data_IF_279149090182
#
_entry.id   IF_279149090182
#
_cell.length_a   1.000
_cell.length_b   1.000
_cell.length_c   1.000
_cell.angle_alpha   90.00
_cell.angle_beta   90.00
_cell.angle_gamma   90.00
#
_symmetry.space_group_name_H-M   'P 1'
#
loop_
_entity.id
_entity.type
_entity.pdbx_description
1 polymer ?
#
# COMPACT_ATOMS: atom_id res chain seq x y z
N UNK A 1 -25.34 20.36 23.72
CA UNK A 1 -24.52 21.27 24.30
C UNK A 1 -24.83 22.59 24.85
N UNK A 2 -25.23 22.78 26.03
CA UNK A 2 -25.38 23.95 26.61
C UNK A 2 -24.01 24.54 27.01
N UNK A 3 -23.63 25.85 26.68
CA UNK A 3 -22.01 26.08 27.03
C UNK A 3 -22.92 27.34 28.33
N UNK A 4 -22.09 26.50 29.57
CA UNK A 4 -22.10 27.11 30.72
C UNK A 4 -21.39 28.62 30.06
N UNK A 5 -21.72 29.88 30.07
CA UNK A 5 -21.70 30.63 30.52
C UNK A 5 -21.31 31.29 32.16
N UNK A 6 -19.85 31.14 32.18
CA UNK A 6 -19.41 31.77 33.40
C UNK A 6 -20.01 32.98 33.28
N UNK A 7 -20.67 34.00 34.40
CA UNK A 7 -20.90 34.75 34.37
C UNK A 7 -20.09 35.23 35.63
N UNK A 8 -18.84 36.09 35.05
CA UNK A 8 -17.97 36.84 35.42
C UNK A 8 -18.21 38.49 35.18
N UNK A 9 -17.86 38.75 36.89
CA UNK A 9 -18.23 40.26 37.16
C UNK A 9 -17.75 40.86 36.57
N UNK A 10 -17.50 41.34 35.47
CA UNK A 10 -17.40 42.77 34.33
C UNK A 10 -19.14 43.15 34.54
N UNK A 11 -19.22 44.01 35.07
CA UNK A 11 -20.28 45.27 35.02
C UNK A 11 -20.47 45.21 33.79
N UNK A 12 -22.20 45.03 33.42
CA UNK A 12 -23.15 44.67 32.81
C UNK A 12 -22.90 45.36 31.86
N UNK A 13 -21.63 45.59 30.90
CA UNK A 13 -21.38 46.62 29.42
C UNK A 13 -22.46 46.17 28.49
N UNK A 14 -23.08 45.00 28.35
CA UNK A 14 -23.87 43.92 27.27
C UNK A 14 -24.97 44.47 27.67
N UNK A 15 -26.20 45.07 28.48
CA UNK A 15 -27.50 44.91 28.32
C UNK A 15 -28.21 46.06 28.07
N UNK A 16 -28.72 46.88 26.70
CA UNK A 16 -29.56 47.58 25.96
C UNK A 16 -30.50 48.09 26.70
N UNK A 17 -30.57 49.30 27.67
CA UNK A 17 -32.16 49.51 28.24
C UNK A 17 -33.38 49.79 27.52
N UNK A 18 -34.37 49.19 27.57
CA UNK A 18 -35.13 50.02 27.16
C UNK A 18 -35.87 50.78 27.54
N UNK A 19 -36.66 52.05 27.03
CA UNK A 19 -37.01 53.64 27.34
C UNK A 19 -37.88 53.43 28.05
N UNK A 20 -38.91 52.54 28.81
CA UNK A 20 -39.19 52.59 29.98
C UNK A 20 -37.85 52.50 31.57
N UNK A 21 -37.09 51.38 31.14
CA UNK A 21 -35.98 51.48 31.80
C UNK A 21 -35.30 52.57 32.08
N UNK A 22 -34.66 53.24 31.54
CA UNK A 22 -34.23 54.67 31.32
C UNK A 22 -34.89 55.62 31.97
N UNK A 23 -36.61 55.69 31.24
CA UNK A 23 -37.19 56.36 32.26
C UNK A 23 -37.30 56.33 33.68
N UNK A 24 -37.00 55.46 34.50
CA UNK A 24 -37.13 55.01 35.46
C UNK A 24 -36.18 55.55 36.56
N UNK A 25 -34.37 55.78 35.81
CA UNK A 25 -33.51 55.85 36.50
C UNK A 25 -33.42 57.00 36.67
N UNK A 26 -32.38 57.54 37.62
CA UNK A 26 -32.70 58.59 38.55
C UNK A 26 -31.60 59.54 37.30
N UNK A 27 -31.69 61.02 37.08
CA UNK A 27 -31.07 61.82 36.43
C UNK A 27 -29.29 61.64 36.64
N UNK A 28 -28.94 61.90 37.51
CA UNK A 28 -27.50 61.88 37.94
C UNK A 28 -26.99 60.34 37.00
N UNK A 29 -27.78 59.07 36.89
CA UNK A 29 -27.40 57.62 36.64
C UNK A 29 -27.44 57.86 34.97
N UNK A 30 -28.46 58.55 34.21
CA UNK A 30 -28.51 58.66 33.32
C UNK A 30 -27.31 59.85 32.49
N UNK A 31 -27.14 60.51 32.90
CA UNK A 31 -25.73 62.02 32.83
C UNK A 31 -24.73 60.58 32.88
N UNK A 32 -23.99 59.95 34.29
CA UNK A 32 -23.45 59.06 34.29
C UNK A 32 -22.70 57.83 33.15
N UNK A 33 -23.93 57.44 33.04
CA UNK A 33 -23.74 56.60 31.38
C UNK A 33 -23.92 57.50 30.22
N UNK A 34 -24.57 58.48 29.82
CA UNK A 34 -24.29 58.96 29.02
C UNK A 34 -22.91 59.90 28.36
N UNK A 35 -22.09 59.64 29.52
CA UNK A 35 -20.69 60.37 29.13
C UNK A 35 -19.62 58.67 29.60
N UNK A 36 -20.04 58.28 29.99
CA UNK A 36 -18.88 57.05 30.53
C UNK A 36 -19.49 55.78 29.50
N UNK A 37 -20.46 55.50 28.89
CA UNK A 37 -20.78 54.59 28.10
C UNK A 37 -20.75 55.05 26.38
N UNK A 38 -21.11 55.94 26.40
CA UNK A 38 -21.40 56.85 25.41
C UNK A 38 -20.54 58.22 24.55
N UNK A 39 -19.52 58.36 25.42
CA UNK A 39 -18.67 59.05 25.30
C UNK A 39 -19.07 60.61 25.30
N UNK A 40 -20.31 60.53 25.65
CA UNK A 40 -20.85 62.41 25.65
C UNK A 40 -19.93 63.61 26.33
N UNK A 41 -19.34 64.52 25.68
CA UNK A 41 -19.01 65.73 26.35
C UNK A 41 -19.54 65.66 28.00
N UNK A 42 -18.99 66.26 28.85
CA UNK A 42 -19.12 66.93 29.91
C UNK A 42 -20.37 68.02 29.55
N UNK A 43 -19.82 69.46 29.00
CA UNK A 43 -20.29 70.11 28.15
C UNK A 43 -22.15 69.81 27.91
N UNK A 44 -22.08 69.04 27.06
CA UNK A 44 -23.45 68.83 26.59
C UNK A 44 -24.53 67.99 27.23
N UNK A 45 -23.85 67.47 28.32
CA UNK A 45 -24.98 67.08 29.37
C UNK A 45 -24.95 67.60 30.37
N UNK A 46 -24.37 68.44 30.37
CA UNK A 46 -24.65 70.15 31.05
C UNK A 46 -25.56 70.72 30.67
N UNK A 47 -25.71 70.84 29.77
CA UNK A 47 -26.85 71.60 28.63
C UNK A 47 -28.11 71.35 28.64
N UNK A 48 -27.74 69.75 29.05
CA UNK A 48 -29.71 69.42 29.04
C UNK A 48 -29.90 69.43 30.44
N UNK A 49 -30.48 70.46 30.98
CA UNK A 49 -31.01 70.60 32.27
C UNK A 49 -32.62 69.42 32.83
N UNK A 50 -33.33 69.52 30.89
CA UNK A 50 -34.86 68.49 31.39
C UNK A 50 -34.53 67.10 31.56
N UNK A 51 -34.41 66.28 32.59
CA UNK A 51 -35.00 64.82 32.46
C UNK A 51 -35.39 64.42 30.97
N UNK A 52 -36.29 64.71 30.54
CA UNK A 52 -36.84 64.36 29.36
C UNK A 52 -35.88 64.30 28.17
N UNK A 53 -34.91 65.70 27.79
CA UNK A 53 -34.17 65.55 26.97
C UNK A 53 -32.88 64.41 27.04
N UNK A 54 -32.49 64.42 28.14
CA UNK A 54 -31.34 63.25 28.82
C UNK A 54 -31.96 61.74 28.47
N UNK A 55 -33.67 61.46 28.86
CA UNK A 55 -33.92 60.22 28.45
C UNK A 55 -34.22 60.00 27.01
N UNK A 56 -33.96 60.99 26.13
CA UNK A 56 -34.43 61.02 24.63
C UNK A 56 -33.14 60.88 23.89
N UNK A 57 -31.78 61.63 24.68
CA UNK A 57 -30.81 61.28 24.28
C UNK A 57 -29.93 59.96 24.27
N UNK A 58 -30.25 59.64 25.60
CA UNK A 58 -29.54 58.47 25.97
C UNK A 58 -30.67 57.00 25.29
N UNK A 59 -32.26 57.22 24.91
CA UNK A 59 -32.52 55.96 24.35
C UNK A 59 -32.07 56.23 22.76
N UNK A 60 -31.69 57.18 22.23
CA UNK A 60 -31.42 57.54 20.76
C UNK A 60 -30.25 56.58 20.93
N UNK A 61 -29.52 56.56 21.82
CA UNK A 61 -27.96 56.04 21.93
C UNK A 61 -27.86 54.95 21.86
N UNK A 62 -28.82 54.46 22.86
CA UNK A 62 -29.08 52.86 23.19
C UNK A 62 -29.57 52.61 22.20
N UNK A 63 -31.01 52.90 20.56
CA UNK A 63 -31.57 52.00 19.76
C UNK A 63 -30.47 51.87 19.11
N UNK A 64 -29.35 53.09 18.67
CA UNK A 64 -27.82 53.00 17.78
C UNK A 64 -27.06 51.89 18.06
N UNK A 65 -26.87 51.71 19.43
CA UNK A 65 -26.14 50.56 19.63
C UNK A 65 -26.93 49.47 19.44
N UNK A 66 -28.20 49.20 19.76
CA UNK A 66 -28.51 47.95 19.28
C UNK A 66 -29.49 47.35 17.79
N UNK A 67 -29.12 48.65 17.38
CA UNK A 67 -29.59 48.51 15.59
C UNK A 67 -28.03 47.77 15.03
N UNK A 68 -26.91 48.50 15.14
CA UNK A 68 -25.67 48.20 15.00
C UNK A 68 -25.38 46.66 15.20
N UNK A 69 -25.42 46.11 16.70
CA UNK A 69 -25.92 44.43 17.36
C UNK A 69 -26.80 43.93 15.80
N UNK A 70 -27.75 44.11 16.12
CA UNK A 70 -28.73 43.30 15.33
C UNK A 70 -28.43 43.37 13.90
N UNK A 71 -27.87 44.64 13.24
CA UNK A 71 -26.70 44.22 11.72
C UNK A 71 -25.57 43.34 11.91
N UNK A 72 -24.84 43.23 12.83
CA UNK A 72 -23.50 42.44 13.02
C UNK A 72 -24.48 40.94 13.40
N UNK A 73 -25.55 40.40 14.03
CA UNK A 73 -25.98 39.01 13.90
C UNK A 73 -26.39 39.18 12.44
N UNK A 74 -27.16 39.79 12.12
CA UNK A 74 -27.74 39.60 10.53
C UNK A 74 -26.75 39.41 9.42
N UNK A 75 -25.52 40.32 9.65
CA UNK A 75 -24.23 39.92 8.75
C UNK A 75 -23.69 38.46 9.29
N UNK A 76 -23.52 38.07 10.20
CA UNK A 76 -22.98 36.67 10.89
C UNK A 76 -24.24 35.32 10.52
N UNK A 77 -25.57 35.29 10.79
CA UNK A 77 -26.35 34.56 10.50
C UNK A 77 -26.21 34.54 8.69
N UNK A 78 -26.23 35.94 7.69
CA UNK A 78 -25.94 35.84 6.21
C UNK A 78 -24.75 35.18 5.89
N UNK A 79 -24.21 35.70 7.00
CA UNK A 79 -22.38 34.47 6.38
C UNK A 79 -22.45 33.20 6.58
N UNK A 80 -23.26 32.32 7.67
CA UNK A 80 -23.10 31.45 8.20
C UNK A 80 -24.30 30.28 6.99
N UNK A 81 -25.35 31.27 6.21
CA UNK A 81 -26.30 30.96 5.89
C UNK A 81 -25.64 30.86 4.26
N UNK A 82 -24.46 31.72 3.82
CA UNK A 82 -23.64 31.67 2.39
C UNK A 82 -22.97 30.40 2.76
N UNK A 83 -22.47 30.26 3.96
CA UNK A 83 -20.90 28.95 4.01
C UNK A 83 -22.08 27.43 4.06
N UNK A 84 -23.35 27.56 4.58
CA UNK A 84 -23.77 26.29 4.96
C UNK A 84 -24.15 26.19 3.20
N UNK A 85 -25.07 27.22 1.99
CA UNK A 85 -25.44 26.61 0.99
C UNK A 85 -24.25 26.69 0.03
N UNK A 86 -23.37 26.81 0.08
CA UNK A 86 -21.91 26.91 -0.29
C UNK A 86 -21.57 25.33 -0.42
N UNK A 87 -21.53 25.00 1.33
CA UNK A 87 -21.26 23.47 1.38
C UNK A 87 -22.20 22.35 0.95
N UNK A 88 -23.35 22.97 1.07
CA UNK A 88 -24.67 21.97 0.08
C UNK A 88 -24.26 21.70 -1.06
N UNK A 89 -23.85 23.07 -1.82
CA UNK A 89 -23.89 23.12 -3.22
C UNK A 89 -22.35 22.25 -3.51
N UNK A 90 -21.56 22.45 -2.80
CA UNK A 90 -20.33 21.62 -3.18
C UNK A 90 -20.42 19.75 -2.73
N UNK A 91 -21.45 19.59 -1.46
CA UNK A 91 -21.47 18.44 -1.98
C UNK A 91 -22.71 17.58 -2.42
N UNK A 92 -23.74 18.13 -3.08
CA UNK A 92 -24.39 17.66 -4.54
C UNK A 92 -23.64 17.78 -5.51
N UNK A 93 -22.52 18.77 -5.77
CA UNK A 93 -21.95 18.51 -7.09
C UNK A 93 -20.65 17.52 -6.86
N UNK A 94 -20.28 17.45 -5.93
CA UNK A 94 -19.12 16.47 -5.41
C UNK A 94 -19.84 15.08 -5.15
N UNK A 95 -21.28 14.68 -5.19
CA UNK A 95 -21.55 13.16 -4.88
C UNK A 95 -21.42 12.49 -5.94
N UNK A 96 -21.26 12.82 -6.87
CA UNK A 96 -21.24 11.58 -8.05
C UNK A 96 -20.24 11.21 -8.12
N UNK A 97 -19.08 12.43 -8.17
CA UNK A 97 -17.67 12.20 -7.99
C UNK A 97 -16.84 11.50 -6.99
N UNK A 98 -17.96 11.39 -5.99
CA UNK A 98 -17.66 10.72 -4.90
C UNK A 98 -17.65 9.36 -5.08
N UNK A 99 -18.99 9.17 -5.31
CA UNK A 99 -19.68 7.51 -5.70
C UNK A 99 -18.93 6.91 -6.53
N UNK A 100 -18.57 7.92 -7.74
CA UNK A 100 -17.85 7.10 -8.74
C UNK A 100 -16.10 6.82 -8.35
N UNK A 101 -15.77 7.24 -7.39
CA UNK A 101 -14.40 7.10 -6.75
C UNK A 101 -14.64 6.13 -5.73
N UNK A 102 -15.17 5.99 -5.41
CA UNK A 102 -15.96 5.27 -4.09
C UNK A 102 -16.45 3.60 -4.82
N UNK A 103 -16.72 3.83 -5.74
CA UNK A 103 -16.98 2.46 -6.41
C UNK A 103 -15.08 2.09 -7.40
N UNK A 104 -15.01 2.95 -7.66
CA UNK A 104 -13.69 2.69 -8.37
C UNK A 104 -12.78 1.87 -7.42
N UNK A 105 -12.56 3.06 -6.07
CA UNK A 105 -12.00 2.61 -5.03
C UNK A 105 -12.41 0.78 -4.67
N UNK A 106 -13.60 0.83 -4.27
CA UNK A 106 -14.20 -0.45 -3.69
C UNK A 106 -13.79 -1.67 -4.40
N UNK A 107 -13.88 -1.44 -6.04
CA UNK A 107 -13.32 -2.56 -7.09
C UNK A 107 -12.17 -2.59 -6.75
N UNK A 108 -11.22 -1.58 -7.21
CA UNK A 108 -9.71 -1.64 -7.35
C UNK A 108 -9.07 -2.39 -5.60
N UNK A 109 -10.08 -2.04 -4.68
CA UNK A 109 -10.05 -2.64 -3.08
C UNK A 109 -9.80 -4.60 -3.28
N UNK A 110 -10.91 -4.62 -3.83
CA UNK A 110 -11.54 -6.23 -4.14
C UNK A 110 -10.36 -6.50 -4.99
N UNK A 111 -10.38 -6.16 -6.20
CA UNK A 111 -8.95 -7.09 -6.89
C UNK A 111 -7.17 -7.00 -6.23
N UNK A 112 -7.40 -6.00 -4.98
CA UNK A 112 -6.16 -6.20 -4.58
C UNK A 112 -6.29 -6.67 -3.26
N UNK A 113 -7.34 -7.11 -3.07
CA UNK A 113 -7.40 -8.03 -1.99
C UNK A 113 -7.45 -9.61 -2.53
N UNK A 114 -7.82 -9.48 -3.51
CA UNK A 114 -8.27 -11.03 -4.60
C UNK A 114 -6.76 -11.26 -4.57
N UNK A 115 -5.99 -10.72 -5.21
CA UNK A 115 -4.68 -10.90 -5.90
C UNK A 115 -3.31 -10.96 -4.60
N UNK A 116 -3.93 -10.45 -3.67
CA UNK A 116 -2.81 -10.37 -2.30
C UNK A 116 -3.33 -11.94 -1.64
N UNK A 117 -4.53 -12.23 -1.50
CA UNK A 117 -5.07 -13.78 -1.20
C UNK A 117 -4.31 -14.55 -2.10
N UNK A 118 -4.32 -14.44 -3.12
CA UNK A 118 -3.48 -15.45 -4.57
C UNK A 118 -2.25 -15.80 -3.98
N UNK A 119 -1.70 -14.45 -3.82
CA UNK A 119 0.16 -14.61 -3.54
C UNK A 119 -0.16 -15.06 -1.81
N UNK A 120 -0.83 -15.13 -1.21
CA UNK A 120 -0.87 -15.77 0.20
C UNK A 120 -1.10 -17.51 0.09
N UNK A 121 -1.88 -17.38 -0.71
CA UNK A 121 -2.26 -19.14 -1.06
C UNK A 121 -0.96 -19.95 -1.42
N UNK A 122 -0.31 -18.91 -2.55
CA UNK A 122 0.72 -19.65 -3.51
C UNK A 122 1.94 -19.78 -2.78
N UNK A 123 2.10 -18.64 -1.51
CA UNK A 123 3.16 -18.68 -0.41
C UNK A 123 2.70 -19.82 0.72
N UNK A 124 1.52 -20.24 1.07
CA UNK A 124 0.96 -21.31 1.54
C UNK A 124 1.32 -22.82 1.28
N UNK A 125 0.98 -23.11 -0.01
CA UNK A 125 1.48 -23.86 -0.85
C UNK A 125 2.85 -24.68 -0.95
N UNK A 126 4.05 -23.37 -1.22
CA UNK A 126 4.95 -23.45 -0.96
C UNK A 126 5.80 -23.47 0.24
N UNK A 127 4.86 -23.41 1.38
CA UNK A 127 5.28 -23.18 3.18
C UNK A 127 6.49 -22.12 3.39
N UNK A 128 6.14 -21.28 2.65
CA UNK A 128 7.35 -20.43 2.60
C UNK A 128 7.20 -19.63 4.01
N UNK A 129 7.79 -19.33 4.76
CA UNK A 129 7.19 -18.69 5.77
C UNK A 129 7.75 -17.24 5.95
N UNK A 130 9.21 -17.34 4.98
CA UNK A 130 9.60 -15.99 4.53
C UNK A 130 9.16 -14.95 3.50
N UNK A 131 8.27 -15.86 2.77
CA UNK A 131 7.10 -15.63 1.70
C UNK A 131 5.79 -14.48 2.52
N UNK A 132 5.58 -15.45 2.88
CA UNK A 132 3.96 -14.94 3.75
C UNK A 132 4.34 -13.70 4.62
N UNK A 133 5.98 -13.67 5.48
CA UNK A 133 6.27 -12.43 6.24
C UNK A 133 6.16 -11.15 5.17
N UNK A 134 6.76 -11.47 3.97
CA UNK A 134 7.24 -10.31 3.06
C UNK A 134 6.07 -9.89 2.65
N UNK A 135 4.50 -10.48 2.18
CA UNK A 135 3.49 -9.99 1.91
C UNK A 135 2.92 -9.24 2.80
N UNK A 136 2.62 -10.28 4.64
CA UNK A 136 2.23 -8.93 5.66
C UNK A 136 3.03 -7.63 5.41
N UNK A 137 4.28 -7.24 5.28
CA UNK A 137 5.09 -6.57 5.71
C UNK A 137 4.86 -5.43 4.38
N UNK A 138 4.51 -5.88 3.13
CA UNK A 138 3.75 -5.24 1.99
C UNK A 138 2.23 -4.49 2.09
N UNK A 139 1.68 -5.41 2.60
CA UNK A 139 0.18 -5.31 3.48
C UNK A 139 0.11 -4.06 4.01
N UNK A 140 1.31 -3.86 5.04
CA UNK A 140 1.21 -2.93 6.04
C UNK A 140 2.16 -1.77 5.76
N UNK A 141 2.71 -1.46 5.15
CA UNK A 141 3.19 -0.37 4.20
C UNK A 141 2.41 0.28 3.03
N UNK A 142 1.46 -0.90 2.22
CA UNK A 142 0.43 -0.20 1.61
C UNK A 142 -0.50 0.64 2.21
N UNK A 143 -1.12 0.15 3.67
CA UNK A 143 -1.95 0.67 4.66
C UNK A 143 -1.25 1.89 5.56
N UNK A 144 0.18 1.99 5.72
CA UNK A 144 0.43 3.11 5.82
C UNK A 144 0.54 4.10 4.91
N UNK A 145 0.88 3.86 3.61
CA UNK A 145 0.79 4.79 2.22
C UNK A 145 -1.00 5.78 2.47
N UNK A 146 -1.54 4.76 2.63
CA UNK A 146 -3.01 5.01 2.11
C UNK A 146 -3.26 5.91 3.42
N UNK A 147 -3.20 5.69 4.80
CA UNK A 147 -3.00 6.56 6.02
C UNK A 147 -2.37 7.65 5.67
N UNK A 148 -1.03 7.39 5.60
CA UNK A 148 -0.37 8.89 5.21
C UNK A 148 -1.06 10.00 4.22
N UNK A 149 -1.30 9.09 3.31
CA UNK A 149 -2.51 10.23 2.31
C UNK A 149 -3.71 10.51 2.51
N UNK A 150 -4.91 10.25 3.10
CA UNK A 150 -5.49 10.21 4.25
C UNK A 150 -5.05 11.51 4.77
N UNK A 151 -4.38 11.23 5.83
CA UNK A 151 -3.88 12.02 7.04
C UNK A 151 -3.80 13.79 6.34
N UNK A 152 -2.90 13.53 5.15
CA UNK A 152 -2.54 14.87 4.44
C UNK A 152 -4.21 15.50 3.76
N UNK A 153 -4.92 14.51 3.42
CA UNK A 153 -6.37 15.52 2.67
C UNK A 153 -7.00 15.40 3.98
N UNK A 154 -7.01 15.02 5.40
CA UNK A 154 -7.63 15.36 6.35
C UNK A 154 -6.94 17.00 6.44
N UNK A 155 -5.89 16.91 6.98
CA UNK A 155 -5.19 18.45 7.20
C UNK A 155 -5.33 19.42 6.23
N UNK A 156 -6.31 19.02 5.37
CA UNK A 156 -6.41 20.30 4.48
C UNK A 156 -7.66 20.88 4.44
N UNK A 157 -8.71 19.71 5.40
CA UNK A 157 -9.76 20.12 5.54
C UNK A 157 -9.97 20.77 7.61
N UNK A 158 -9.03 20.31 7.97
CA UNK A 158 -8.88 20.43 9.11
C UNK A 158 -7.77 21.90 9.62
N UNK A 159 -7.91 22.53 10.21
CA UNK A 159 -6.88 23.64 10.82
C UNK A 159 -6.01 23.50 11.82
N UNK A 160 -6.84 21.91 12.02
CA UNK A 160 -5.63 21.36 13.36
C UNK A 160 -4.46 21.26 12.92
N UNK A 161 -3.48 21.17 14.40
CA UNK A 161 -2.43 20.39 14.09
C UNK A 161 -2.43 18.91 13.01
N UNK A 162 -1.34 18.86 12.14
CA UNK A 162 -0.98 17.46 11.56
C UNK A 162 -1.20 16.72 12.03
N UNK A 163 -2.41 15.19 12.63
CA UNK A 163 -2.48 14.32 12.56
C UNK A 163 -1.10 13.06 13.13
N UNK A 164 -0.30 13.58 11.98
CA UNK A 164 0.88 12.77 11.89
C UNK A 164 1.79 13.70 12.58
N UNK A 165 2.72 13.42 13.54
CA UNK A 165 3.89 14.28 13.92
C UNK A 165 4.72 14.41 12.58
N UNK A 166 4.95 14.91 11.94
CA UNK A 166 5.87 15.59 11.04
C UNK A 166 6.42 16.78 11.39
N UNK A 167 7.98 16.20 11.27
CA UNK A 167 8.83 17.88 11.36
C UNK A 167 8.32 18.37 10.46
N UNK A 168 8.22 19.83 10.49
CA UNK A 168 8.22 20.85 9.80
C UNK A 168 9.56 21.13 9.33
N UNK A 169 9.33 20.69 7.66
CA UNK A 169 10.68 21.07 6.92
C UNK A 169 10.56 21.94 6.18
N UNK A 170 10.31 23.19 6.34
CA UNK A 170 9.56 24.18 5.08
C UNK A 170 10.48 24.72 4.16
N UNK A 171 10.65 24.22 3.26
CA UNK A 171 11.89 24.77 2.45
C UNK A 171 11.10 25.80 1.49
N UNK A 172 11.86 26.84 1.97
CA UNK A 172 11.32 27.70 1.33
C UNK A 172 12.27 28.93 -0.16
N UNK A 173 11.52 28.66 -1.07
CA UNK A 173 12.17 28.09 -2.27
C UNK A 173 13.07 29.97 -2.51
N UNK A 174 12.28 30.60 -2.37
CA UNK A 174 12.94 31.93 -2.38
C UNK A 174 14.29 32.05 -1.69
N UNK A 175 14.58 31.53 -1.11
CA UNK A 175 16.34 31.17 -0.36
C UNK A 175 17.60 30.36 -1.57
N UNK A 176 16.58 29.91 -2.20
CA UNK A 176 17.77 29.27 -3.42
C UNK A 176 17.90 30.01 -4.65
N UNK A 177 17.03 31.18 -4.53
CA UNK A 177 16.94 32.16 -5.87
C UNK A 177 18.37 33.07 -5.52
N UNK A 178 18.26 33.24 -4.68
CA UNK A 178 19.03 34.76 -3.89
C UNK A 178 18.71 36.26 -4.27
N UNK A 179 19.48 37.57 -3.72
CA UNK A 179 19.15 38.64 -3.73
C UNK A 179 17.44 39.19 -3.27
N UNK A 180 16.93 40.35 -3.47
CA UNK A 180 16.23 40.48 -3.34
C UNK A 180 14.82 40.10 -3.69
N UNK A 181 14.40 39.32 -4.42
CA UNK A 181 13.41 38.39 -4.29
C UNK A 181 13.18 37.05 -3.29
N UNK A 182 14.51 37.24 -1.63
CA UNK A 182 14.52 36.85 -0.74
C UNK A 182 13.96 37.55 0.10
N UNK A 183 13.63 38.40 -0.08
CA UNK A 183 13.03 39.66 0.91
C UNK A 183 11.17 39.46 0.68
N UNK A 184 10.91 39.33 -0.99
CA UNK A 184 9.50 39.71 -1.43
C UNK A 184 8.59 38.95 -0.54
N UNK A 185 7.18 39.36 -0.57
CA UNK A 185 5.75 38.56 0.04
C UNK A 185 6.12 37.49 -0.32
N UNK A 186 6.71 36.50 -1.41
CA UNK A 186 6.63 35.02 -1.52
C UNK A 186 7.48 34.33 -0.12
N UNK A 187 8.69 35.18 0.27
CA UNK A 187 9.40 34.64 1.40
C UNK A 187 8.40 34.38 2.76
N UNK A 188 7.63 34.57 2.78
CA UNK A 188 6.56 33.76 3.95
C UNK A 188 5.80 32.50 3.47
N UNK A 189 5.83 31.78 2.01
CA UNK A 189 5.42 30.59 1.40
C UNK A 189 6.35 29.47 1.56
N UNK A 190 6.29 28.89 2.62
CA UNK A 190 6.97 27.51 2.67
C UNK A 190 6.19 26.47 2.23
N UNK A 191 6.96 25.33 1.55
CA UNK A 191 6.48 24.44 1.03
C UNK A 191 6.75 23.29 1.63
N UNK A 192 6.02 22.64 2.72
CA UNK A 192 6.19 21.39 3.62
C UNK A 192 6.70 20.64 2.81
N UNK A 193 7.85 20.09 2.70
CA UNK A 193 8.34 18.91 2.12
C UNK A 193 8.46 17.60 2.47
N UNK A 194 8.14 17.45 3.85
CA UNK A 194 7.85 16.38 5.12
C UNK A 194 7.06 14.98 4.53
N UNK A 195 5.80 15.30 4.01
CA UNK A 195 4.95 14.35 3.56
C UNK A 195 5.47 14.01 2.76
N UNK A 196 6.25 14.82 1.21
CA UNK A 196 6.40 14.40 0.01
C UNK A 196 7.72 13.37 0.39
N UNK A 197 8.92 13.57 1.44
CA UNK A 197 10.03 12.91 1.42
C UNK A 197 9.59 11.47 2.43
N UNK A 198 8.71 11.20 2.71
CA UNK A 198 7.92 10.25 3.90
C UNK A 198 7.39 9.35 2.85
N UNK A 199 5.98 10.02 1.63
CA UNK A 199 5.80 9.44 0.79
C UNK A 199 6.23 8.90 0.51
N UNK A 200 8.22 9.27 -0.35
CA UNK A 200 9.25 8.80 -1.03
C UNK A 200 9.58 7.98 -0.55
N UNK A 201 9.66 7.84 1.01
CA UNK A 201 10.49 6.44 1.78
C UNK A 201 10.16 5.25 1.20
N UNK A 202 8.31 5.58 2.20
CA UNK A 202 7.56 4.40 1.99
C UNK A 202 7.06 3.70 0.78
N UNK A 203 7.52 4.58 -0.78
CA UNK A 203 7.64 3.91 -1.59
C UNK A 203 8.93 3.09 -1.85
N UNK A 204 9.84 4.19 -2.17
CA UNK A 204 11.37 3.28 -1.72
C UNK A 204 11.05 1.98 -1.36
N UNK A 205 10.91 2.42 0.26
CA UNK A 205 10.72 0.81 0.76
C UNK A 205 9.65 -0.45 0.36
N UNK A 206 8.63 -0.28 0.00
CA UNK A 206 7.86 -0.91 -1.13
C UNK A 206 8.37 -1.58 -2.34
N UNK A 207 9.24 -1.14 -2.82
CA UNK A 207 9.88 -1.55 -4.02
C UNK A 207 11.25 -2.31 -3.40
N UNK A 208 11.82 -2.17 -2.60
CA UNK A 208 12.62 -3.31 -1.97
C UNK A 208 12.19 -3.99 -1.25
N UNK A 209 10.57 -4.09 -0.34
CA UNK A 209 10.04 -5.43 -0.42
C UNK A 209 9.91 -6.25 -0.94
N UNK A 210 9.15 -5.44 -2.29
CA UNK A 210 8.89 -6.45 -3.68
C UNK A 210 9.87 -7.31 -4.26
N UNK A 211 11.14 -6.63 -4.58
CA UNK A 211 12.09 -7.19 -4.93
C UNK A 211 12.78 -8.40 -3.96
N UNK A 212 12.54 -8.12 -2.75
CA UNK A 212 13.06 -9.20 -1.41
C UNK A 212 11.97 -10.61 -2.00
N UNK A 213 10.57 -9.82 -1.78
CA UNK A 213 9.53 -10.96 -1.43
C UNK A 213 9.59 -12.14 -3.03
N UNK A 214 10.33 -11.11 -4.18
CA UNK A 214 10.36 -11.76 -5.43
C UNK A 214 11.25 -12.80 -5.33
N UNK A 215 12.81 -12.35 -4.76
CA UNK A 215 13.99 -12.96 -4.60
C UNK A 215 12.92 -14.49 -3.83
N UNK A 216 12.72 -13.84 -2.71
CA UNK A 216 12.22 -15.57 -1.70
C UNK A 216 11.25 -16.30 -2.51
N UNK A 217 10.12 -15.69 -3.37
CA UNK A 217 9.29 -16.47 -3.88
C UNK A 217 10.16 -17.46 -4.82
N UNK A 218 10.56 -16.78 -5.40
CA UNK A 218 11.83 -17.29 -6.41
C UNK A 218 12.08 -18.66 -6.05
N UNK A 219 13.43 -18.23 -5.26
CA UNK A 219 14.01 -19.19 -3.98
C UNK A 219 13.11 -20.18 -3.83
N UNK A 220 11.82 -19.94 -3.20
CA UNK A 220 11.37 -21.16 -2.84
C UNK A 220 10.74 -21.95 -4.01
N UNK A 221 10.50 -21.41 -4.97
CA UNK A 221 9.45 -22.41 -6.01
C UNK A 221 11.08 -23.28 -6.71
N UNK A 222 12.25 -22.92 -6.81
CA UNK A 222 13.53 -23.07 -7.67
C UNK A 222 13.34 -24.90 -6.62
N UNK A 223 13.34 -24.37 -4.92
CA UNK A 223 13.61 -25.26 -4.17
C UNK A 223 12.46 -26.27 -4.16
N UNK A 224 11.25 -26.28 -4.52
CA UNK A 224 10.21 -27.18 -4.56
C UNK A 224 10.31 -27.88 -6.27
N UNK A 225 10.53 -27.20 -6.99
CA UNK A 225 10.99 -27.87 -8.80
C UNK A 225 12.14 -28.85 -8.25
N UNK A 226 13.09 -28.42 -7.62
CA UNK A 226 14.07 -29.51 -7.01
C UNK A 226 13.97 -30.44 -6.02
N UNK A 227 13.20 -30.49 -5.36
CA UNK A 227 12.22 -31.48 -4.37
C UNK A 227 11.76 -32.46 -5.37
N UNK A 228 10.65 -32.15 -6.01
CA UNK A 228 9.76 -32.54 -7.14
C UNK A 228 10.56 -33.62 -7.95
N UNK A 229 12.07 -32.90 -8.68
CA UNK A 229 12.58 -33.86 -9.83
C UNK A 229 13.56 -35.20 -8.51
N UNK A 230 13.78 -34.65 -7.35
CA UNK A 230 14.87 -35.82 -6.75
C UNK A 230 13.44 -36.65 -5.97
N UNK A 231 12.41 -36.44 -5.71
CA UNK A 231 11.20 -37.63 -5.83
C UNK A 231 11.20 -38.29 -6.29
N UNK A 232 10.78 -37.77 -7.80
CA UNK A 232 10.38 -38.64 -9.16
C UNK A 232 11.47 -39.47 -9.10
N UNK A 233 12.89 -38.76 -9.48
CA UNK A 233 14.17 -39.95 -9.74
C UNK A 233 14.01 -40.98 -8.35
N UNK A 234 13.88 -40.83 -6.62
CA UNK A 234 13.63 -41.96 -6.31
C UNK A 234 12.98 -42.86 -6.56
N UNK A 235 11.04 -41.96 -6.46
CA UNK A 235 10.52 -43.53 -6.90
C UNK A 235 10.63 -44.10 -8.38
N UNK A 236 11.48 -43.14 -9.27
CA UNK A 236 11.65 -44.13 -10.27
C UNK A 236 13.03 -45.21 -10.30
N UNK A 237 13.73 -44.86 -9.13
CA UNK A 237 14.84 -45.71 -8.38
C UNK A 237 13.93 -46.88 -7.69
N UNK A 238 13.28 -46.49 -6.85
CA UNK A 238 12.20 -47.60 -6.14
C UNK A 238 11.79 -48.53 -7.10
N UNK A 239 10.74 -47.77 -8.15
CA UNK A 239 10.20 -49.04 -8.89
C UNK A 239 10.83 -49.99 -9.91
N UNK A 240 12.21 -49.28 -10.21
CA UNK A 240 13.53 -49.94 -10.94
C UNK A 240 13.67 -51.05 -10.28
N UNK A 241 14.34 -50.87 -9.07
CA UNK A 241 14.36 -51.51 -7.73
C UNK A 241 13.31 -52.71 -7.43
N UNK A 242 12.44 -52.43 -7.83
CA UNK A 242 10.94 -53.67 -7.14
C UNK A 242 11.15 -54.49 -8.89
N UNK A 243 11.09 -53.68 -10.03
CA UNK A 243 10.98 -54.56 -11.27
C UNK A 243 12.17 -55.72 -10.93
N UNK A 244 13.02 -55.21 -10.71
CA UNK A 244 14.54 -56.30 -10.48
C UNK A 244 14.53 -57.30 -10.00
N UNK A 245 13.80 -56.63 -8.38
CA UNK A 245 13.72 -58.36 -7.78
C UNK A 245 12.74 -58.94 -8.01
N UNK A 246 11.71 -58.44 -8.66
CA UNK A 246 10.10 -59.40 -9.36
C UNK A 246 10.64 -60.29 -9.94
N UNK A 247 11.89 -59.38 -11.57
CA UNK A 247 12.31 -60.44 -12.27
C UNK A 247 13.49 -61.76 -12.04
N UNK A 248 14.04 -61.36 -10.53
CA UNK A 248 14.55 -62.25 -9.70
C UNK A 248 14.22 -62.93 -9.18
N UNK A 249 12.65 -63.16 -8.43
CA UNK A 249 12.28 -63.98 -7.88
C UNK A 249 11.71 -65.24 -9.11
N UNK A 250 10.85 -64.51 -10.11
CA UNK A 250 10.63 -64.67 -11.14
C UNK A 250 11.32 -66.42 -11.71
N UNK A 251 12.76 -65.46 -11.91
CA UNK A 251 14.06 -66.61 -12.72
C UNK A 251 14.29 -67.86 -11.64
N UNK A 252 13.72 -67.40 -10.58
CA UNK A 252 14.56 -68.76 -9.27
C UNK A 252 13.39 -69.48 -9.51
N UNK A 253 12.02 -69.02 -9.52
CA UNK A 253 10.97 -70.40 -9.48
C UNK A 253 10.80 -70.91 -10.94
N UNK A 254 11.64 -70.01 -12.02
CA UNK A 254 11.82 -70.91 -13.62
C UNK A 254 12.83 -72.04 -13.34
N UNK A 255 13.57 -71.47 -12.97
CA UNK A 255 15.10 -72.10 -12.77
C UNK A 255 14.44 -73.63 -11.84
N UNK A 256 14.03 -73.42 -10.58
CA UNK A 256 13.40 -74.55 -9.54
C UNK A 256 12.66 -75.32 -10.07
N UNK A 257 11.46 -74.66 -11.17
CA UNK A 257 11.11 -75.44 -11.98
C UNK A 257 11.49 -76.47 -13.06
N UNK A 258 12.71 -76.12 -13.63
CA UNK A 258 13.23 -76.79 -14.68
C UNK A 258 14.33 -77.49 -14.04
N UNK A 259 15.27 -76.85 -12.88
CA UNK A 259 15.78 -78.32 -12.00
C UNK A 259 14.33 -79.32 -11.85
N UNK A 260 13.48 -79.23 -11.18
CA UNK A 260 12.02 -80.23 -10.46
C UNK A 260 12.06 -80.95 -12.04
N UNK A 261 11.73 -80.58 -13.36
CA UNK A 261 11.85 -80.97 -14.36
C UNK A 261 13.22 -82.33 -14.81
N UNK A 262 13.96 -81.56 -14.62
CA UNK A 262 15.38 -82.40 -15.08
C UNK A 262 15.68 -83.59 -14.39
N UNK A 263 15.01 -83.49 -12.78
CA UNK A 263 15.11 -84.58 -12.14
C UNK A 263 14.01 -85.34 -11.95
N UNK A 264 12.97 -85.30 -12.84
CA UNK A 264 11.98 -86.44 -13.25
C UNK A 264 12.67 -87.04 -14.78
N UNK A 265 13.48 -86.25 -15.52
CA UNK A 265 13.88 -86.39 -16.98
C UNK A 265 15.46 -87.31 -16.98
N UNK A 266 15.90 -88.25 -15.70
CA UNK A 266 16.94 -88.92 -15.89
C UNK A 266 16.35 -90.03 -16.78
N UNK A 267 16.26 -90.39 -18.28
CA UNK A 267 16.17 -91.71 -18.20
C UNK A 267 17.94 -91.80 -18.78
N UNK A 268 18.15 -93.46 -18.27
CA UNK A 268 19.30 -94.24 -18.25
C UNK A 268 19.92 -94.38 -19.98
N UNK A 269 21.00 -94.04 -20.39
CA UNK A 269 21.56 -94.21 -21.67
C UNK A 269 21.56 -93.14 -22.83
N UNK A 270 22.45 -92.93 -23.24
CA UNK A 270 23.28 -93.26 -24.48
C UNK A 270 24.36 -92.14 -24.78
N UNK A 271 25.67 -92.37 -25.40
CA UNK A 271 26.07 -92.27 -26.10
C UNK A 271 25.70 -90.93 -27.59
N UNK A 272 26.81 -89.98 -27.32
CA UNK A 272 27.54 -89.48 -28.35
C UNK A 272 26.57 -88.41 -29.99
N UNK A 273 26.80 -87.61 -29.75
CA UNK A 273 27.35 -86.63 -30.98
C UNK A 273 27.83 -84.90 -29.87
N UNK A 274 28.87 -84.20 -31.26
CA UNK A 274 28.77 -82.84 -31.10
C UNK A 274 28.53 -82.04 -32.37
N UNK A 275 27.89 -81.38 -31.46
CA UNK A 275 27.64 -79.96 -32.62
C UNK A 275 28.64 -78.91 -32.25
N UNK A 276 29.82 -78.95 -33.38
CA UNK A 276 29.26 -77.95 -34.58
C UNK A 276 29.49 -76.02 -34.10
N UNK A 277 30.49 -75.57 -34.18
CA UNK A 277 30.66 -74.17 -34.31
C UNK A 277 29.59 -73.53 -35.14
N UNK A 278 29.23 -72.71 -34.99
CA UNK A 278 28.86 -71.51 -35.79
C UNK A 278 29.14 -70.54 -36.08
N UNK A 279 29.67 -70.61 -36.88
CA UNK A 279 30.39 -69.22 -38.41
C UNK A 279 29.53 -68.00 -37.87
N UNK A 280 30.36 -66.98 -37.73
CA UNK A 280 29.80 -65.55 -37.68
C UNK A 280 29.21 -64.80 -38.70
N UNK A 281 28.35 -65.52 -39.12
CA UNK A 281 28.13 -64.44 -40.39
C UNK A 281 26.60 -63.65 -40.88
N UNK A 282 25.83 -63.24 -40.23
CA UNK A 282 24.26 -63.00 -40.42
C UNK A 282 23.75 -61.63 -39.73
N UNK A 283 24.97 -60.71 -41.42
CA UNK A 283 24.43 -59.09 -41.17
C UNK A 283 22.80 -59.20 -41.56
N UNK A 284 22.09 -58.68 -40.68
CA UNK A 284 20.59 -58.10 -41.27
C UNK A 284 20.48 -57.80 -42.24
N UNK A 285 19.88 -58.21 -43.65
CA UNK A 285 19.32 -57.17 -44.59
C UNK A 285 18.57 -56.30 -44.03
N UNK A 286 19.71 -54.95 -44.87
CA UNK A 286 19.01 -53.30 -44.74
C UNK A 286 17.31 -52.88 -44.04
N UNK A 287 17.22 -52.63 -43.13
CA UNK A 287 15.58 -52.38 -42.78
C UNK A 287 15.54 -51.40 -43.44
N UNK A 288 14.59 -50.82 -44.47
CA UNK A 288 14.12 -49.97 -45.04
C UNK A 288 13.62 -48.75 -44.46
N UNK A 289 14.00 -47.45 -45.18
CA UNK A 289 13.87 -46.17 -44.54
C UNK A 289 12.07 -46.44 -44.38
N UNK A 290 11.51 -46.16 -42.86
CA UNK A 290 10.32 -46.02 -42.87
C UNK A 290 9.71 -45.25 -44.11
N UNK A 291 8.97 -45.35 -44.33
CA UNK A 291 7.94 -44.76 -45.76
C UNK A 291 7.40 -43.77 -44.42
N UNK A 292 7.76 -42.31 -44.90
CA UNK A 292 7.39 -40.76 -44.75
C UNK A 292 5.49 -41.14 -45.06
N UNK A 293 4.76 -41.48 -44.38
CA UNK A 293 3.52 -41.23 -44.32
C UNK A 293 3.05 -39.86 -44.25
N UNK A 294 2.87 -39.13 -45.70
CA UNK A 294 2.78 -37.77 -46.24
C UNK A 294 1.34 -37.58 -46.05
N UNK A 295 0.28 -38.47 -45.39
CA UNK A 295 -1.19 -38.28 -44.83
C UNK A 295 -0.79 -36.59 -44.46
N UNK A 296 -1.86 -35.68 -44.59
CA UNK A 296 -2.24 -34.15 -44.62
C UNK A 296 -2.22 -33.88 -42.89
N UNK A 297 -2.54 -35.27 -41.84
CA UNK A 297 -3.10 -35.40 -40.80
C UNK A 297 -1.81 -35.44 -39.81
N UNK A 298 -0.65 -35.93 -40.11
CA UNK A 298 0.98 -36.31 -39.72
C UNK A 298 1.21 -35.05 -40.06
N UNK A 299 1.24 -34.01 -40.74
CA UNK A 299 2.10 -32.93 -41.48
C UNK A 299 1.54 -31.74 -39.64
N UNK A 300 0.11 -31.46 -39.48
CA UNK A 300 -0.59 -31.05 -38.90
C UNK A 300 -0.07 -31.27 -37.38
N UNK A 301 0.29 -32.68 -36.90
CA UNK A 301 0.80 -33.14 -35.65
C UNK A 301 2.10 -32.80 -35.23
N UNK A 302 2.68 -32.35 -36.65
CA UNK A 302 4.17 -32.37 -36.30
C UNK A 302 4.42 -30.82 -36.36
N UNK A 303 3.63 -29.81 -36.88
CA UNK A 303 4.07 -28.46 -37.23
C UNK A 303 3.29 -27.95 -35.27
N UNK A 304 2.02 -28.78 -34.98
CA UNK A 304 1.64 -28.37 -33.68
C UNK A 304 2.29 -28.07 -32.28
N UNK A 305 3.04 -29.14 -32.17
CA UNK A 305 4.07 -28.80 -31.17
C UNK A 305 5.22 -28.25 -30.48
N UNK A 306 5.54 -27.44 -31.81
CA UNK A 306 6.91 -26.83 -31.83
C UNK A 306 6.21 -24.95 -31.43
N UNK A 307 5.07 -24.53 -31.37
CA UNK A 307 4.83 -23.32 -30.88
C UNK A 307 4.47 -22.88 -29.66
N UNK A 308 4.20 -24.05 -28.93
CA UNK A 308 3.98 -23.50 -27.49
C UNK A 308 5.00 -23.83 -26.43
N UNK A 309 6.65 -23.67 -26.61
CA UNK A 309 7.10 -23.60 -25.70
C UNK A 309 8.08 -22.06 -26.39
N UNK A 310 8.82 -21.61 -25.51
CA UNK A 310 9.50 -19.91 -26.00
C UNK A 310 10.79 -21.22 -26.02
N UNK A 311 11.50 -20.78 -26.58
CA UNK A 311 13.42 -21.41 -26.83
C UNK A 311 13.96 -20.93 -25.33
N UNK A 312 13.77 -21.82 -24.56
CA UNK A 312 14.83 -21.64 -23.68
C UNK A 312 15.98 -20.95 -23.96
N UNK A 313 16.50 -20.01 -23.64
CA UNK A 313 17.73 -18.70 -23.63
C UNK A 313 18.80 -19.33 -23.24
N UNK A 314 19.44 -20.87 -23.30
CA UNK A 314 20.50 -21.19 -21.89
C UNK A 314 22.07 -20.41 -22.88
N UNK A 315 21.99 -19.31 -22.93
CA UNK A 315 23.06 -18.59 -22.76
C UNK A 315 24.01 -18.81 -21.66
N UNK A 316 24.49 -19.79 -21.83
CA UNK A 316 25.89 -20.26 -20.64
C UNK A 316 26.73 -18.81 -20.61
N UNK A 317 26.53 -18.19 -19.57
CA UNK A 317 27.73 -17.27 -19.13
C UNK A 317 27.98 -18.36 -17.84
N UNK A 318 29.00 -18.95 -18.51
CA UNK A 318 30.54 -19.55 -17.76
C UNK A 318 30.94 -18.28 -16.81
N UNK A 319 30.30 -18.27 -15.57
CA UNK A 319 31.10 -17.01 -14.51
C UNK A 319 31.88 -17.87 -13.61
N UNK A 320 33.27 -16.94 -14.08
CA UNK A 320 34.75 -17.92 -13.75
C UNK A 320 34.49 -17.72 -12.35
N UNK A 321 35.02 -18.87 -11.48
CA UNK A 321 34.96 -18.86 -10.23
C UNK A 321 36.28 -17.96 -9.89
N UNK A 322 35.90 -16.44 -9.71
CA UNK A 322 37.32 -15.59 -8.99
C UNK A 322 37.62 -16.49 -7.28
N UNK A 323 38.73 -17.07 -7.76
CA UNK A 323 39.68 -17.25 -5.82
C UNK A 323 39.79 -15.77 -5.07
N UNK A 324 39.34 -16.25 -4.31
CA UNK A 324 39.17 -14.89 -2.79
C UNK A 324 40.80 -15.20 -3.05
N UNK A 325 41.26 -13.52 -3.46
CA UNK A 325 42.68 -13.14 -3.17
C UNK A 325 43.04 -13.06 -1.70
N UNK A 326 43.75 -13.95 -1.36
CA UNK A 326 43.94 -13.60 0.18
C UNK A 326 44.80 -12.00 0.05
N UNK A 327 44.44 -10.84 0.67
CA UNK A 327 44.61 -10.16 0.65
C UNK A 327 45.71 -10.16 1.79
N UNK A 328 46.82 -9.73 2.12
CA UNK A 328 47.89 -9.73 3.00
C UNK A 328 47.81 -8.92 4.13
N UNK A 329 47.91 -9.11 5.21
CA UNK A 329 48.27 -8.40 6.36
C UNK A 329 49.71 -8.06 6.23
N UNK A 330 50.01 -6.65 6.20
CA UNK A 330 51.12 -5.85 6.51
C UNK A 330 50.05 -4.94 6.89
N UNK A 331 50.66 -4.59 8.76
CA UNK A 331 51.61 -4.18 9.09
C UNK A 331 51.63 -2.74 8.97
N UNK A 332 50.32 -2.25 10.07
CA UNK A 332 51.29 -2.17 11.44
C UNK A 332 52.28 -1.19 11.63
N UNK A 333 52.40 0.20 10.88
CA UNK A 333 53.54 1.23 11.03
C UNK A 333 52.97 1.94 12.00
N UNK A 334 53.62 1.97 13.29
CA UNK A 334 53.78 3.17 14.03
C UNK A 334 54.07 4.70 13.54
N UNK A 335 53.37 5.64 14.52
CA UNK A 335 54.44 6.69 14.15
C UNK A 335 53.30 8.12 15.00
N UNK A 336 53.89 7.88 16.62
CA UNK A 336 53.57 9.05 17.34
C UNK A 336 52.19 10.29 17.21
#
# INVERSE_FOLDING_TARGET
MEGDDADDGTIAVGKTLTVQEIGDMRVRDIKRRLQRTHGYGADEVGRMLDKQELIHALAFEEHKIREKKLDQQKRVLVWRGILAALLSVSVAMCWPLLSHAYEVAAVNFVVYTDRKRLEVRRCMELQSALGLLGIVLMFLVDGLSVWLSASILLSWVMTSKYFFPMPPLPIHPAKFMGGEVASGPMSRYGFNVGPMLVSWGLRFLGSQLEKWTGQTLAAAQREMKRKARENETQAAKEERRARKAARRAAREEAAAADAAAARQSVPSAAFGQPPQEMNPAFVPPDRPPPAYDTSPASVEAFLGEEFTNPPDNGNGEEGEEEEPVVEGTSGLDDLD
#
